data_IF_422177997552
#
_entry.id   IF_422177997552
#
_cell.length_a   1.000
_cell.length_b   1.000
_cell.length_c   1.000
_cell.angle_alpha   90.00
_cell.angle_beta   90.00
_cell.angle_gamma   90.00
#
_symmetry.space_group_name_H-M   'P 1'
#
loop_
_entity.id
_entity.type
_entity.pdbx_description
1 polymer ?
#
# COMPACT_ATOMS: atom_id res chain seq x y z
N UNK A 1 -5.76 -31.81 0.09
CA UNK A 1 -6.40 -30.54 -0.46
C UNK A 1 -5.71 -29.56 -1.22
N UNK A 2 -5.72 -29.62 -2.41
CA UNK A 2 -5.39 -28.47 -3.21
C UNK A 2 -6.04 -27.14 -2.53
N UNK A 3 -4.83 -26.23 -1.91
CA UNK A 3 -5.49 -24.76 -1.39
C UNK A 3 -5.63 -24.10 -2.85
N UNK A 4 -6.67 -24.53 -3.76
CA UNK A 4 -6.86 -23.48 -5.32
C UNK A 4 -7.66 -21.89 -4.78
N UNK A 5 -6.12 -21.14 -4.62
CA UNK A 5 -6.53 -19.80 -4.41
C UNK A 5 -7.45 -18.66 -5.85
N UNK A 6 -8.30 -18.22 -5.57
CA UNK A 6 -9.41 -17.99 -6.84
C UNK A 6 -8.93 -16.42 -6.85
N UNK A 7 -8.28 -15.72 -6.01
CA UNK A 7 -7.73 -14.37 -6.46
C UNK A 7 -7.06 -13.89 -5.38
N UNK A 8 -5.90 -13.06 -6.46
CA UNK A 8 -4.50 -12.61 -5.29
C UNK A 8 -4.75 -11.22 -5.47
N UNK A 9 -4.58 -10.69 -4.22
CA UNK A 9 -4.82 -9.19 -3.50
C UNK A 9 -2.97 -8.63 -3.58
N UNK A 10 -2.46 -7.36 -3.83
CA UNK A 10 -1.40 -7.45 -3.26
C UNK A 10 -1.34 -5.62 -3.15
N UNK A 11 -0.36 -5.66 -1.77
CA UNK A 11 0.08 -4.30 -1.11
C UNK A 11 0.58 -3.87 -2.15
N UNK A 12 1.43 -2.42 -2.28
CA UNK A 12 1.81 -1.93 -2.58
C UNK A 12 3.23 -1.30 -2.54
N UNK A 13 3.33 -0.62 -1.49
CA UNK A 13 4.65 -0.41 -0.60
C UNK A 13 5.12 -1.54 0.23
N UNK A 14 6.60 -2.02 -0.04
CA UNK A 14 7.22 -2.80 0.59
C UNK A 14 6.77 -4.26 -0.10
N UNK A 15 5.65 -4.30 -0.85
CA UNK A 15 5.49 -5.75 -1.26
C UNK A 15 5.78 -5.68 -2.69
N UNK A 16 4.93 -4.68 -3.37
CA UNK A 16 5.45 -5.05 -5.32
C UNK A 16 6.58 -3.49 -5.41
N UNK A 17 6.66 -2.71 -4.58
CA UNK A 17 7.67 -1.62 -4.79
C UNK A 17 8.36 -1.10 -3.71
N UNK A 18 10.11 -1.43 -3.50
CA UNK A 18 11.04 -1.07 -2.18
C UNK A 18 10.88 0.70 -2.06
N UNK A 19 9.36 1.26 -1.52
CA UNK A 19 8.96 2.48 -1.11
C UNK A 19 10.05 3.10 0.04
N UNK A 20 10.27 2.26 0.95
CA UNK A 20 11.29 2.94 2.01
C UNK A 20 12.24 4.24 2.02
N UNK A 21 13.20 3.58 0.86
CA UNK A 21 13.83 5.50 0.54
C UNK A 21 12.99 6.64 0.73
N UNK A 22 12.29 6.31 -0.64
CA UNK A 22 11.23 8.02 -0.55
C UNK A 22 10.27 8.17 0.75
N UNK A 23 9.50 7.24 1.48
CA UNK A 23 9.02 7.30 2.51
C UNK A 23 10.04 7.90 3.23
N UNK A 24 11.21 7.20 4.19
CA UNK A 24 12.04 7.79 5.17
C UNK A 24 12.58 9.09 4.82
N UNK A 25 12.68 9.24 3.31
CA UNK A 25 13.02 11.01 2.47
C UNK A 25 12.19 12.07 3.31
N UNK A 26 10.78 11.49 2.99
CA UNK A 26 9.80 12.57 3.29
C UNK A 26 9.32 12.92 4.77
N UNK A 27 9.64 11.99 5.08
CA UNK A 27 9.80 11.99 6.92
C UNK A 27 11.20 13.04 7.61
N UNK A 28 11.96 12.76 7.08
CA UNK A 28 13.04 13.47 7.53
C UNK A 28 13.22 15.05 7.01
N UNK A 29 12.60 14.98 5.60
CA UNK A 29 12.22 16.24 5.19
C UNK A 29 11.31 16.92 5.84
N UNK A 30 9.94 16.62 6.11
CA UNK A 30 8.78 16.82 7.13
C UNK A 30 9.33 17.80 8.27
N UNK A 31 10.00 16.73 9.01
CA UNK A 31 10.76 17.16 10.43
C UNK A 31 11.30 18.07 10.17
N UNK A 32 12.53 18.25 9.37
CA UNK A 32 13.46 18.96 9.40
C UNK A 32 13.25 20.78 8.85
N UNK A 33 12.20 20.84 8.30
CA UNK A 33 11.06 21.89 8.29
C UNK A 33 10.96 22.75 9.72
N UNK A 34 10.77 22.12 10.66
CA UNK A 34 10.19 22.45 11.95
C UNK A 34 11.34 22.17 13.10
N UNK A 35 12.04 21.83 12.73
CA UNK A 35 13.85 21.47 13.62
C UNK A 35 13.73 20.75 14.68
N UNK A 36 12.82 19.69 14.04
CA UNK A 36 12.18 18.38 15.22
C UNK A 36 13.57 17.22 14.95
N UNK A 37 13.54 16.86 16.02
CA UNK A 37 14.31 15.22 16.08
C UNK A 37 13.82 14.34 15.00
N UNK A 38 15.40 13.73 14.16
CA UNK A 38 15.20 13.31 12.89
C UNK A 38 15.17 11.46 13.38
N UNK A 39 14.53 10.66 13.37
CA UNK A 39 14.45 9.55 14.10
C UNK A 39 15.83 8.42 13.07
N UNK A 40 16.20 7.84 13.59
CA UNK A 40 17.33 6.86 12.83
C UNK A 40 16.46 6.09 12.05
N UNK A 41 17.48 5.70 10.87
CA UNK A 41 16.79 4.79 9.70
C UNK A 41 15.88 3.96 10.22
N UNK A 42 16.53 2.87 11.29
CA UNK A 42 15.58 1.81 12.02
C UNK A 42 14.17 2.14 12.19
N UNK A 43 14.36 3.08 13.08
CA UNK A 43 12.44 3.82 13.66
C UNK A 43 12.01 4.21 12.51
N UNK A 44 12.66 4.72 11.64
CA UNK A 44 11.79 5.16 9.94
C UNK A 44 11.58 4.49 9.54
N UNK A 45 12.04 3.30 8.96
CA UNK A 45 11.77 2.16 8.19
C UNK A 45 10.34 1.43 9.14
N UNK A 46 9.91 1.21 10.27
CA UNK A 46 8.75 1.34 10.81
C UNK A 46 7.42 1.22 10.43
N UNK A 47 7.68 2.97 9.95
CA UNK A 47 6.88 3.91 9.66
C UNK A 47 6.36 3.41 7.85
N UNK A 48 7.10 2.58 6.98
CA UNK A 48 6.38 2.25 5.81
C UNK A 48 5.61 1.28 6.00
N UNK A 49 3.95 1.99 5.34
CA UNK A 49 2.89 1.24 5.70
C UNK A 49 1.97 1.84 6.45
N UNK A 50 2.96 1.90 7.65
CA UNK A 50 1.61 2.62 8.74
C UNK A 50 0.99 3.81 8.22
N UNK A 51 -0.76 4.11 8.59
CA UNK A 51 -1.55 5.45 8.16
C UNK A 51 -0.41 6.91 8.77
N UNK A 52 0.12 7.85 8.18
CA UNK A 52 0.90 9.04 8.50
C UNK A 52 0.30 9.92 10.10
N UNK A 53 -1.14 9.23 10.46
CA UNK A 53 -1.36 10.01 11.47
C UNK A 53 -0.91 9.60 12.61
N UNK A 54 -0.50 7.83 12.54
CA UNK A 54 -0.25 7.02 13.42
C UNK A 54 1.29 7.47 13.85
N UNK A 55 2.14 7.29 12.51
CA UNK A 55 3.24 7.78 12.05
C UNK A 55 3.98 8.78 13.49
N UNK A 56 3.39 9.86 12.55
CA UNK A 56 3.47 11.20 13.28
C UNK A 56 3.31 11.41 14.74
N UNK A 57 1.89 10.39 15.55
CA UNK A 57 1.49 10.58 16.73
C UNK A 57 2.29 9.63 17.47
N UNK A 58 2.91 8.29 16.83
CA UNK A 58 3.93 7.23 17.42
C UNK A 58 5.14 8.21 18.29
N UNK A 59 5.45 9.27 17.42
CA UNK A 59 6.81 10.25 17.62
C UNK A 59 6.31 11.30 18.53
N UNK A 60 5.30 11.23 18.62
CA UNK A 60 4.86 12.38 20.00
C UNK A 60 4.35 13.74 19.65
N UNK A 61 3.62 13.75 18.24
CA UNK A 61 3.23 14.90 17.56
C UNK A 61 1.95 15.13 17.18
N UNK A 62 1.22 16.11 18.28
CA UNK A 62 -0.48 15.79 18.08
C UNK A 62 -0.80 17.29 17.31
N UNK A 63 -2.33 17.52 16.94
CA UNK A 63 -2.93 19.10 16.99
C UNK A 63 -2.12 19.20 15.51
N UNK A 64 -1.93 20.86 15.36
CA UNK A 64 -1.83 21.54 14.43
C UNK A 64 -0.45 21.05 13.44
N UNK A 65 0.66 20.69 14.66
CA UNK A 65 2.10 20.26 14.36
C UNK A 65 2.10 18.70 13.18
N UNK A 66 1.08 18.18 13.98
CA UNK A 66 1.21 16.78 13.24
C UNK A 66 0.27 16.97 11.92
N UNK A 67 -0.90 17.96 11.69
CA UNK A 67 -1.52 17.74 10.77
C UNK A 67 -0.46 18.81 9.53
N UNK A 68 0.37 19.69 10.11
CA UNK A 68 1.40 19.79 8.88
C UNK A 68 2.46 19.33 8.65
N UNK A 69 3.08 18.38 10.14
CA UNK A 69 3.96 17.00 9.22
C UNK A 69 3.33 16.12 8.49
N UNK A 70 2.16 16.10 8.65
CA UNK A 70 1.39 14.98 7.45
C UNK A 70 1.43 15.71 5.73
N UNK A 71 1.28 16.85 6.14
CA UNK A 71 0.88 17.73 4.83
C UNK A 71 2.33 17.64 4.17
N UNK A 72 2.97 18.29 4.81
CA UNK A 72 4.82 18.83 4.70
C UNK A 72 5.32 17.22 3.56
N UNK A 73 5.19 15.92 4.46
CA UNK A 73 5.60 14.58 4.11
C UNK A 73 4.59 14.34 2.81
N UNK A 74 3.34 14.44 2.78
CA UNK A 74 2.53 14.07 1.62
C UNK A 74 2.95 14.68 0.31
N UNK A 75 3.54 16.39 0.32
CA UNK A 75 4.10 17.12 -0.78
C UNK A 75 5.40 16.30 -1.06
N UNK A 76 5.93 16.34 -0.37
CA UNK A 76 7.36 15.45 -0.69
C UNK A 76 7.23 14.44 -1.35
N UNK A 77 6.59 13.60 -0.66
CA UNK A 77 6.57 12.06 -1.53
C UNK A 77 5.70 11.94 -2.37
N UNK A 78 4.45 13.26 -2.74
CA UNK A 78 4.45 13.09 -4.11
C UNK A 78 5.04 13.78 -5.51
N UNK A 79 6.36 14.23 -4.90
CA UNK A 79 6.87 14.28 -5.34
C UNK A 79 7.81 13.14 -6.42
N UNK A 80 8.29 12.27 -5.68
CA UNK A 80 8.85 11.30 -5.60
C UNK A 80 7.95 9.92 -5.75
N UNK A 81 7.24 9.48 -5.63
CA UNK A 81 6.25 8.17 -5.56
C UNK A 81 6.49 7.55 -6.81
N UNK A 82 6.52 7.58 -7.60
CA UNK A 82 7.05 6.83 -9.21
C UNK A 82 8.43 6.43 -8.97
N UNK A 83 9.39 7.06 -8.11
CA UNK A 83 10.61 6.59 -7.74
C UNK A 83 11.01 5.37 -7.47
N UNK A 84 10.35 4.51 -6.57
CA UNK A 84 10.90 3.54 -5.89
C UNK A 84 10.73 2.47 -7.48
N UNK A 85 11.70 1.28 -6.73
CA UNK A 85 12.13 0.22 -7.93
C UNK A 85 11.19 -1.13 -7.37
N UNK A 86 10.75 -1.62 -8.46
CA UNK A 86 9.86 -3.08 -8.17
C UNK A 86 11.14 -3.96 -7.54
N UNK A 87 10.48 -4.72 -6.22
CA UNK A 87 11.12 -5.90 -6.06
C UNK A 87 12.06 -6.85 -7.11
N UNK A 88 12.98 -7.21 -6.83
CA UNK A 88 13.54 -8.37 -7.83
C UNK A 88 12.58 -9.45 -8.07
N UNK A 89 12.00 -9.23 -9.16
CA UNK A 89 11.41 -11.45 -9.44
C UNK A 89 9.66 -10.71 -9.65
N UNK A 90 9.20 -9.76 -8.56
CA UNK A 90 7.85 -9.53 -8.59
C UNK A 90 7.09 -8.87 -10.07
N UNK A 91 7.86 -8.28 -10.48
CA UNK A 91 7.06 -8.76 -11.98
C UNK A 91 6.96 -9.05 -12.70
N UNK A 92 7.98 -9.96 -13.17
CA UNK A 92 7.38 -11.61 -13.65
C UNK A 92 7.20 -12.22 -13.13
N UNK A 93 6.46 -12.61 -11.58
CA UNK A 93 5.41 -13.42 -11.00
C UNK A 93 4.16 -12.45 -10.85
N UNK A 94 3.50 -11.07 -10.87
CA UNK A 94 2.39 -10.78 -11.57
C UNK A 94 2.22 -11.06 -12.85
N UNK A 95 3.07 -11.37 -13.95
CA UNK A 95 2.76 -11.72 -15.12
C UNK A 95 2.35 -13.08 -15.31
N UNK A 96 2.95 -13.77 -14.36
CA UNK A 96 2.95 -15.13 -14.81
C UNK A 96 1.74 -15.65 -14.00
N UNK A 97 1.11 -14.53 -13.04
CA UNK A 97 -0.04 -15.17 -12.24
C UNK A 97 -1.13 -14.76 -13.10
N UNK A 98 -0.83 -13.73 -14.13
CA UNK A 98 -2.21 -13.40 -15.03
C UNK A 98 -2.16 -13.78 -16.10
N UNK A 99 -1.36 -14.09 -16.43
CA UNK A 99 -1.14 -15.23 -17.95
C UNK A 99 -1.58 -16.29 -17.83
N UNK A 100 -1.56 -17.29 -16.52
CA UNK A 100 -2.07 -18.42 -15.57
C UNK A 100 -3.96 -17.88 -15.45
N UNK A 101 -4.18 -16.75 -15.42
CA UNK A 101 -5.56 -16.47 -15.52
C UNK A 101 -6.21 -16.26 -14.02
N UNK A 102 -5.12 -15.80 -13.54
CA UNK A 102 -5.23 -15.89 -11.78
C UNK A 102 -5.91 -13.94 -11.55
N UNK A 103 -7.21 -13.58 -11.18
CA UNK A 103 -7.57 -12.79 -11.06
C UNK A 103 -6.29 -11.84 -10.13
N UNK A 104 -6.15 -10.30 -10.71
CA UNK A 104 -5.14 -9.85 -9.60
C UNK A 104 -5.62 -8.61 -8.88
N UNK A 105 -5.70 -7.93 -7.99
CA UNK A 105 -5.96 -6.61 -7.32
C UNK A 105 -4.73 -6.02 -6.79
N UNK A 106 -4.82 -4.53 -6.57
CA UNK A 106 -4.12 -4.13 -5.35
C UNK A 106 -5.21 -3.97 -4.66
N UNK A 107 -4.57 -4.10 -3.10
CA UNK A 107 -5.04 -3.47 -1.87
C UNK A 107 -4.09 -2.86 -0.95
N UNK A 108 -3.67 -1.67 -1.31
CA UNK A 108 -3.04 -0.54 -0.90
C UNK A 108 -3.45 0.38 0.04
N UNK A 109 -2.81 0.83 1.54
CA UNK A 109 -2.74 2.13 2.03
C UNK A 109 -2.79 3.13 1.12
N UNK A 110 -1.32 3.31 0.23
CA UNK A 110 -1.34 4.25 -0.78
C UNK A 110 -2.85 4.95 -1.19
N UNK A 111 -3.04 5.97 -1.62
CA UNK A 111 -4.01 6.78 -2.11
C UNK A 111 -4.36 5.85 -3.64
N UNK A 112 -5.66 6.17 -3.73
CA UNK A 112 -6.16 5.38 -5.36
C UNK A 112 -5.28 6.11 -6.05
N UNK A 113 -5.39 7.41 -6.35
CA UNK A 113 -4.78 7.53 -7.85
C UNK A 113 -3.44 8.11 -8.09
N UNK A 114 -2.61 7.58 -6.82
CA UNK A 114 -1.17 7.10 -6.99
C UNK A 114 -1.54 6.04 -6.90
N UNK A 115 -1.76 4.68 -6.81
CA UNK A 115 -1.79 3.17 -6.88
C UNK A 115 -2.07 3.40 -8.44
N UNK A 116 -2.28 3.82 -8.69
CA UNK A 116 -2.97 3.77 -10.30
C UNK A 116 -2.30 3.99 -11.12
N UNK A 117 -1.66 5.59 -10.97
CA UNK A 117 -0.51 5.77 -11.30
C UNK A 117 0.88 5.38 -11.83
N UNK A 118 1.01 5.04 -9.79
CA UNK A 118 2.51 3.63 -10.31
C UNK A 118 2.37 2.77 -10.99
N UNK A 119 1.17 1.88 -10.97
CA UNK A 119 0.82 0.40 -11.65
C UNK A 119 1.19 0.93 -13.42
N UNK A 120 0.60 2.09 -13.53
CA UNK A 120 0.57 2.18 -14.94
C UNK A 120 1.90 2.67 -15.35
N UNK A 121 3.06 3.96 -14.17
CA UNK A 121 4.43 3.91 -14.37
C UNK A 121 5.31 2.38 -14.48
N UNK A 122 4.81 1.39 -14.16
CA UNK A 122 5.20 0.33 -13.84
C UNK A 122 5.09 -0.89 -14.99
N UNK A 123 4.33 -0.21 -15.62
CA UNK A 123 3.57 -0.85 -17.01
C UNK A 123 2.34 -2.28 -16.62
N UNK A 124 1.94 -2.12 -15.62
CA UNK A 124 1.46 -3.25 -14.51
C UNK A 124 -0.32 -2.97 -14.87
N UNK A 125 -0.73 -1.56 -15.25
CA UNK A 125 -2.02 -1.25 -15.74
C UNK A 125 -3.01 -2.49 -15.93
N UNK A 126 -2.47 -3.35 -17.01
CA UNK A 126 -3.65 -4.52 -17.51
C UNK A 126 -3.23 -5.53 -16.73
N UNK A 127 -2.10 -5.76 -16.25
CA UNK A 127 -1.83 -6.94 -15.45
C UNK A 127 -2.83 -7.30 -14.05
N UNK A 128 -3.37 -5.94 -13.60
CA UNK A 128 -4.09 -5.89 -12.53
C UNK A 128 -5.62 -5.65 -13.38
N UNK A 129 -6.77 -6.56 -12.81
CA UNK A 129 -7.82 -6.61 -13.28
C UNK A 129 -8.52 -5.11 -12.40
N UNK A 130 -7.82 -5.09 -11.29
CA UNK A 130 -8.71 -3.77 -10.35
C UNK A 130 -7.44 -3.32 -9.46
N UNK A 131 -7.43 -2.34 -9.34
CA UNK A 131 -6.32 -1.35 -9.05
C UNK A 131 -7.13 -0.49 -7.63
N UNK A 132 -7.10 -1.34 -6.43
CA UNK A 132 -7.98 -0.28 -5.28
C UNK A 132 -6.85 0.35 -4.16
N UNK A 133 -7.39 1.29 -3.82
CA UNK A 133 -6.30 2.20 -3.04
C UNK A 133 -7.09 3.00 -1.76
N UNK A 134 -6.36 3.53 -0.83
CA UNK A 134 -7.22 4.09 0.41
C UNK A 134 -7.64 5.67 -0.38
N UNK A 135 -9.07 5.59 -0.25
CA UNK A 135 -9.65 6.89 -0.33
C UNK A 135 -9.61 8.16 0.82
N UNK A 136 -9.94 9.49 0.03
CA UNK A 136 -9.83 10.19 1.32
C UNK A 136 -10.78 10.23 2.70
N UNK A 137 -11.64 8.94 3.00
CA UNK A 137 -12.75 9.07 3.63
C UNK A 137 -11.82 8.68 5.27
N UNK A 138 -12.15 9.35 5.89
CA UNK A 138 -11.46 9.06 7.56
C UNK A 138 -11.45 7.63 7.62
N UNK A 139 -12.82 7.12 7.12
CA UNK A 139 -12.91 5.11 7.84
C UNK A 139 -12.01 4.52 6.87
N UNK A 140 -11.34 4.90 5.17
CA UNK A 140 -10.53 4.22 4.85
C UNK A 140 -9.32 3.30 5.39
N UNK A 141 -9.28 2.86 5.64
CA UNK A 141 -8.92 1.43 6.28
C UNK A 141 -8.33 0.07 5.49
N UNK A 142 -7.30 -0.70 5.75
CA UNK A 142 -6.88 -1.97 4.93
C UNK A 142 -8.59 -2.96 4.59
N UNK A 143 -8.50 -2.77 5.56
CA UNK A 143 -10.12 -3.71 5.08
C UNK A 143 -10.96 -3.46 4.35
N UNK A 144 -11.33 -2.34 4.30
CA UNK A 144 -12.15 -1.33 3.38
C UNK A 144 -11.60 -1.47 2.03
N UNK A 145 -10.32 -1.16 1.52
CA UNK A 145 -9.86 -1.22 0.59
C UNK A 145 -9.46 -2.68 0.17
N UNK A 146 -9.63 -4.09 0.89
CA UNK A 146 -9.83 -5.40 0.39
C UNK A 146 -11.39 -5.71 0.38
N UNK A 147 -11.96 -5.19 0.86
CA UNK A 147 -13.31 -5.46 0.51
C UNK A 147 -14.13 -4.36 -1.19
N UNK A 148 -13.35 -3.40 -1.30
CA UNK A 148 -13.61 -2.66 -2.41
C UNK A 148 -12.73 -2.97 -3.76
N UNK A 149 -11.83 -3.85 -3.49
CA UNK A 149 -11.22 -4.34 -4.38
C UNK A 149 -11.92 -6.07 -4.66
N UNK A 150 -12.31 -6.79 -3.72
CA UNK A 150 -13.14 -7.86 -3.80
C UNK A 150 -14.67 -7.65 -4.59
N UNK A 151 -14.98 -6.66 -3.97
CA UNK A 151 -16.33 -6.23 -5.06
C UNK A 151 -16.63 -6.08 -5.99
N UNK A 152 -15.16 -5.22 -6.38
CA UNK A 152 -14.98 -4.68 -7.80
C UNK A 152 -14.33 -6.12 -8.97
N UNK A 153 -13.68 -7.03 -8.22
CA UNK A 153 -13.33 -8.20 -9.19
C UNK A 153 -14.59 -8.78 -9.11
N UNK A 154 -15.68 -8.81 -8.48
CA UNK A 154 -16.92 -9.91 -8.08
C UNK A 154 -17.83 -9.13 -9.95
N UNK A 155 -18.02 -7.66 -9.42
CA UNK A 155 -18.35 -7.45 -10.41
C UNK A 155 -17.92 -7.72 -11.60
N UNK A 156 -16.72 -7.97 -11.67
CA UNK A 156 -16.40 -8.09 -13.26
C UNK A 156 -16.22 -9.73 -13.68
N UNK A 157 -17.16 -10.60 -12.71
CA UNK A 157 -17.23 -11.74 -13.11
C UNK A 157 -16.28 -12.75 -12.40
N UNK A 158 -15.26 -12.20 -11.53
CA UNK A 158 -14.10 -13.20 -10.93
C UNK A 158 -14.54 -14.21 -9.88
N UNK A 159 -14.19 -15.36 -9.75
CA UNK A 159 -14.56 -15.57 -8.38
C UNK A 159 -13.88 -15.54 -7.35
N UNK A 160 -14.07 -14.68 -6.16
CA UNK A 160 -13.98 -14.23 -4.95
C UNK A 160 -14.16 -15.40 -3.95
N UNK A 161 -13.99 -16.61 -3.73
CA UNK A 161 -14.49 -17.42 -2.49
C UNK A 161 -13.51 -17.53 -2.08
N UNK A 162 -12.39 -17.41 -2.56
CA UNK A 162 -10.77 -17.88 -1.49
C UNK A 162 -9.49 -16.95 -2.02
N UNK A 163 -9.98 -15.86 -1.71
CA UNK A 163 -8.85 -14.50 -1.75
C UNK A 163 -7.66 -14.67 -0.75
N UNK A 164 -6.82 -14.59 -1.46
CA UNK A 164 -5.39 -14.18 -0.46
C UNK A 164 -4.86 -12.87 -0.55
N UNK A 165 -4.28 -11.95 0.54
CA UNK A 165 -3.35 -10.97 0.34
C UNK A 165 -2.07 -11.28 0.53
N UNK A 166 -1.24 -10.47 -0.13
CA UNK A 166 0.19 -10.59 -0.02
C UNK A 166 0.94 -9.56 0.13
N UNK A 167 1.16 -9.17 1.77
CA UNK A 167 1.70 -7.85 2.46
C UNK A 167 2.59 -7.63 3.14
N UNK A 168 3.42 -7.21 3.31
CA UNK A 168 5.00 -6.89 4.16
C UNK A 168 4.86 -6.55 5.59
N UNK A 169 3.47 -5.93 5.76
CA UNK A 169 2.99 -5.35 7.24
C UNK A 169 2.84 -5.44 8.47
N UNK A 170 2.22 -5.73 9.50
CA UNK A 170 1.44 -5.86 10.42
C UNK A 170 0.27 -5.06 9.91
N UNK A 171 0.05 -4.55 8.88
CA UNK A 171 -1.04 -3.76 8.96
C UNK A 171 -2.03 -4.11 7.52
N UNK A 172 -1.39 -5.26 7.08
CA UNK A 172 -1.50 -6.17 6.10
C UNK A 172 -2.19 -7.32 6.52
N UNK A 173 -1.54 -7.74 8.10
CA UNK A 173 -2.02 -9.04 8.67
C UNK A 173 -3.03 -8.33 9.28
N UNK A 174 -3.31 -7.03 9.85
CA UNK A 174 -4.71 -6.53 10.28
C UNK A 174 -6.14 -6.77 10.00
N UNK A 175 -5.35 -5.92 8.80
CA UNK A 175 -6.55 -5.95 7.56
C UNK A 175 -7.02 -6.77 6.81
N UNK A 176 -6.26 -8.09 6.48
CA UNK A 176 -6.61 -9.32 5.58
C UNK A 176 -7.56 -9.91 7.19
N UNK A 177 -7.18 -9.85 8.48
CA UNK A 177 -7.83 -10.55 9.94
C UNK A 177 -9.32 -10.00 9.74
N UNK A 178 -9.49 -8.78 9.49
CA UNK A 178 -10.55 -8.13 9.68
C UNK A 178 -11.57 -7.86 8.50
N UNK A 179 -10.74 -8.04 7.39
CA UNK A 179 -11.54 -8.83 6.31
C UNK A 179 -11.80 -10.06 5.80
N UNK A 180 -11.61 -11.21 7.23
CA UNK A 180 -12.05 -12.46 7.13
C UNK A 180 -11.28 -12.64 6.17
N UNK A 181 -9.71 -12.55 5.18
CA UNK A 181 -9.35 -13.60 4.55
C UNK A 181 -7.37 -13.35 4.95
N UNK A 182 -7.36 -15.16 4.43
CA UNK A 182 -5.47 -15.17 4.70
C UNK A 182 -4.50 -14.57 3.98
N UNK A 183 -3.53 -14.11 4.54
CA UNK A 183 -2.16 -13.13 4.66
C UNK A 183 -1.04 -14.18 4.39
N UNK A 184 -0.38 -13.61 2.93
CA UNK A 184 0.93 -14.20 2.72
C UNK A 184 1.86 -13.02 2.98
#
# INVERSE_FOLDING_TARGET
>A
MSLSISVVLFDVDGTIVDSAPAVMSAFRGALSDYDLPIPDGQRLRTYVGPPLWYSFGDLGYEGELLANLVNGYRARYHAHFLDPKPFPGVIDLLHELHDAGVPLATATSKQAPMALAQMSHLGLSTVFDVIAGATPDPASCKATVIHEALTRLADRGADVSRPVIVGDSIWDVRGAKEAGIPVI
#
